data_IF_735414051133
#
_entry.id   IF_735414051133
#
_cell.length_a   1.000
_cell.length_b   1.000
_cell.length_c   1.000
_cell.angle_alpha   90.00
_cell.angle_beta   90.00
_cell.angle_gamma   90.00
#
_symmetry.space_group_name_H-M   'P 1'
#
loop_
_entity.id
_entity.type
_entity.pdbx_description
1 polymer ?
#
# COMPACT_ATOMS: atom_id res chain seq x y z
N UNK A 1 -8.16 -16.43 25.54
CA UNK A 1 -8.00 -15.79 24.55
C UNK A 1 -9.10 -14.25 24.32
N UNK A 2 -8.51 -13.47 24.32
CA UNK A 2 -9.11 -12.50 24.14
C UNK A 2 -10.26 -12.30 23.28
N UNK A 3 -11.75 -11.89 24.23
CA UNK A 3 -12.48 -11.86 23.03
C UNK A 3 -12.85 -10.95 21.77
N UNK A 4 -13.64 -11.08 21.15
CA UNK A 4 -13.92 -10.25 19.91
C UNK A 4 -13.73 -8.76 20.45
N UNK A 5 -14.66 -8.30 21.44
CA UNK A 5 -15.04 -7.21 22.17
C UNK A 5 -13.24 -6.29 22.89
N UNK A 6 -12.84 -7.35 23.88
CA UNK A 6 -11.08 -7.13 24.18
C UNK A 6 -10.70 -6.40 22.87
N UNK A 7 -10.51 -7.16 21.40
CA UNK A 7 -9.47 -6.94 20.30
C UNK A 7 -10.55 -5.51 19.97
N UNK A 8 -11.67 -5.48 19.79
CA UNK A 8 -12.61 -3.96 19.31
C UNK A 8 -12.24 -2.90 20.32
N UNK A 9 -12.20 -3.60 21.56
CA UNK A 9 -12.14 -1.78 22.82
C UNK A 9 -10.49 -2.01 22.97
N UNK A 10 -9.45 -2.52 22.35
CA UNK A 10 -8.52 -2.19 22.24
C UNK A 10 -7.81 -1.36 21.30
N UNK A 11 -8.68 -1.89 19.77
CA UNK A 11 -8.47 -0.99 18.63
C UNK A 11 -8.58 0.09 18.69
N UNK A 12 -10.32 0.59 19.56
CA UNK A 12 -10.57 1.71 19.50
C UNK A 12 -9.87 2.92 20.36
N UNK A 13 -8.96 1.85 21.27
CA UNK A 13 -8.00 2.65 22.39
C UNK A 13 -7.32 3.04 21.37
N UNK A 14 -6.43 2.85 20.38
CA UNK A 14 -5.33 2.80 19.04
C UNK A 14 -6.04 4.22 18.46
N UNK A 15 -6.97 4.40 17.93
CA UNK A 15 -7.33 5.48 17.57
C UNK A 15 -6.91 6.68 17.77
N UNK A 16 -5.67 6.84 17.60
CA UNK A 16 -4.81 8.05 17.59
C UNK A 16 -4.33 8.80 16.19
N UNK A 17 -4.61 9.90 15.72
CA UNK A 17 -4.35 10.69 14.72
C UNK A 17 -3.42 10.70 14.71
N UNK A 18 -2.21 10.49 15.71
CA UNK A 18 -0.72 10.26 15.97
C UNK A 18 -0.31 8.92 14.65
N UNK A 19 -1.07 7.79 14.56
CA UNK A 19 -0.96 6.94 13.65
C UNK A 19 -0.99 7.35 12.27
N UNK A 20 -0.79 8.75 11.72
CA UNK A 20 -0.77 8.99 10.51
C UNK A 20 0.81 9.35 10.39
N UNK A 21 1.31 9.65 11.52
CA UNK A 21 3.08 9.49 11.41
C UNK A 21 3.52 8.61 10.76
N UNK A 22 3.36 7.59 11.77
CA UNK A 22 4.07 6.09 11.04
C UNK A 22 3.91 5.50 10.22
N UNK A 23 2.25 5.74 9.34
CA UNK A 23 1.66 5.33 7.78
C UNK A 23 2.16 6.00 6.99
N UNK A 24 2.67 7.50 7.12
CA UNK A 24 3.42 8.20 6.18
C UNK A 24 5.06 7.94 6.17
N UNK A 25 5.31 7.60 6.99
CA UNK A 25 6.94 7.02 6.84
C UNK A 25 6.73 5.06 6.25
N UNK A 26 5.77 4.31 6.58
CA UNK A 26 5.74 3.51 5.96
C UNK A 26 5.84 3.58 4.13
N UNK A 27 4.69 4.92 4.10
CA UNK A 27 4.60 5.35 2.43
C UNK A 27 5.99 5.78 1.78
N UNK A 28 6.51 6.27 2.63
CA UNK A 28 7.77 6.64 2.19
C UNK A 28 8.84 5.61 2.00
N UNK A 29 8.68 4.52 2.98
CA UNK A 29 9.83 3.68 2.93
C UNK A 29 9.44 2.51 1.74
N UNK A 30 8.18 2.64 1.58
CA UNK A 30 7.48 1.59 0.08
C UNK A 30 8.26 2.16 -0.95
N UNK A 31 8.21 3.46 -0.95
CA UNK A 31 8.35 4.46 -2.39
C UNK A 31 10.05 4.46 -2.76
N UNK A 32 10.90 4.54 -1.37
CA UNK A 32 12.11 4.58 -1.77
C UNK A 32 13.05 3.00 -1.83
N UNK A 33 12.50 2.22 -0.69
CA UNK A 33 13.28 1.00 -0.83
C UNK A 33 13.16 0.54 -2.61
N UNK A 34 14.56 -0.23 -2.90
CA UNK A 34 14.09 -0.91 -3.76
C UNK A 34 14.18 -2.36 -3.88
N UNK A 35 14.07 -3.08 -2.60
CA UNK A 35 14.22 -4.19 -2.44
C UNK A 35 12.73 -4.15 -2.37
N UNK A 36 11.93 -5.59 -2.72
CA UNK A 36 10.38 -5.70 -2.88
C UNK A 36 10.17 -5.98 -1.37
N UNK A 37 10.94 -7.13 -1.06
CA UNK A 37 10.67 -7.90 0.53
C UNK A 37 9.93 -6.58 1.45
N UNK A 38 10.95 -5.45 1.88
CA UNK A 38 10.70 -4.44 2.85
C UNK A 38 9.63 -3.37 2.64
N UNK A 39 9.36 -3.05 0.95
CA UNK A 39 8.22 -2.14 0.16
C UNK A 39 7.44 -3.18 0.55
N UNK A 40 6.92 -4.78 0.43
CA UNK A 40 5.84 -5.10 0.71
C UNK A 40 5.29 -5.44 2.05
N UNK A 41 6.56 -5.45 3.06
CA UNK A 41 6.53 -5.21 4.33
C UNK A 41 5.60 -3.61 4.93
N UNK A 42 6.45 -2.72 3.85
CA UNK A 42 5.87 -1.45 4.38
C UNK A 42 4.41 -1.09 3.75
N UNK A 43 4.13 -1.96 2.77
CA UNK A 43 2.78 -1.83 2.46
C UNK A 43 1.61 -2.59 3.35
N UNK A 44 2.55 -3.63 3.68
CA UNK A 44 1.54 -4.42 4.88
C UNK A 44 1.04 -3.60 5.68
N UNK A 45 2.05 -3.06 6.57
CA UNK A 45 2.37 -2.20 7.53
C UNK A 45 0.93 -0.71 7.53
N UNK A 46 0.99 -0.25 6.31
CA UNK A 46 0.20 0.98 5.72
C UNK A 46 -1.14 0.47 5.60
N UNK A 47 -1.61 -1.18 5.52
CA UNK A 47 -2.65 -1.39 5.31
C UNK A 47 -3.10 -1.68 6.59
N UNK A 48 -2.63 -2.11 7.52
CA UNK A 48 -2.77 -2.14 9.22
C UNK A 48 -3.06 -0.60 9.46
N UNK A 49 -2.43 -0.24 10.18
CA UNK A 49 -2.78 1.17 9.79
C UNK A 49 -3.98 1.68 9.68
N UNK A 50 -3.87 2.15 8.53
CA UNK A 50 -5.40 2.28 7.35
C UNK A 50 -6.71 1.81 8.21
N UNK A 51 -6.49 0.40 8.26
CA UNK A 51 -7.31 0.16 9.13
C UNK A 51 -7.97 0.42 10.62
N UNK A 52 -7.04 0.79 11.31
CA UNK A 52 -7.19 1.82 12.48
C UNK A 52 -7.71 2.72 12.02
N UNK A 53 -7.46 3.44 11.18
CA UNK A 53 -7.65 4.74 10.84
C UNK A 53 -9.19 5.08 10.12
N UNK A 54 -9.43 4.06 10.09
CA UNK A 54 -10.74 3.75 9.23
C UNK A 54 -11.72 3.76 10.37
N UNK A 55 -11.57 3.13 11.73
CA UNK A 55 -12.48 3.20 12.51
C UNK A 55 -12.77 4.62 13.19
N UNK A 56 -12.42 5.56 12.89
CA UNK A 56 -12.80 6.65 12.57
C UNK A 56 -13.96 7.44 11.60
N UNK A 57 -14.21 6.54 10.76
CA UNK A 57 -14.95 6.72 9.50
C UNK A 57 -16.46 5.90 9.33
N UNK A 58 -16.11 4.72 9.87
CA UNK A 58 -16.73 3.33 10.13
C UNK A 58 -16.84 2.56 11.40
N UNK A 59 -17.89 1.68 11.55
CA UNK A 59 -17.73 0.25 12.51
C UNK A 59 -16.64 -0.61 12.60
N UNK A 60 -15.83 -1.23 13.59
CA UNK A 60 -14.49 -1.58 13.52
C UNK A 60 -15.15 -2.85 13.07
N UNK A 61 -16.30 -3.50 13.10
CA UNK A 61 -16.22 -4.44 12.15
C UNK A 61 -16.09 -4.67 10.44
N UNK A 62 -16.15 -3.05 10.25
CA UNK A 62 -16.19 -3.56 8.73
C UNK A 62 -14.67 -2.21 8.44
N UNK A 63 -14.04 -2.07 9.39
CA UNK A 63 -12.61 -1.44 9.00
C UNK A 63 -11.90 -2.81 9.28
N UNK A 64 -12.18 -4.22 9.93
CA UNK A 64 -11.41 -5.07 9.68
C UNK A 64 -11.23 -5.92 8.69
N UNK A 65 -12.12 -5.46 7.43
CA UNK A 65 -12.24 -5.81 6.27
C UNK A 65 -10.95 -5.48 5.34
N UNK A 66 -10.46 -4.16 5.54
CA UNK A 66 -9.52 -3.73 5.24
C UNK A 66 -8.35 -4.24 5.84
N UNK A 67 -8.19 -5.12 6.61
CA UNK A 67 -7.01 -5.53 6.75
C UNK A 67 -6.91 -7.28 6.47
N UNK A 68 -7.99 -7.44 6.01
CA UNK A 68 -8.20 -9.00 5.65
C UNK A 68 -8.19 -8.98 3.97
N UNK A 69 -8.87 -8.02 3.43
CA UNK A 69 -8.53 -7.58 1.52
C UNK A 69 -6.66 -6.97 2.08
N UNK A 70 -6.38 -6.17 2.74
CA UNK A 70 -5.15 -5.86 1.96
C UNK A 70 -3.95 -7.03 2.85
N UNK A 71 -4.32 -7.67 3.90
CA UNK A 71 -3.25 -9.13 3.73
C UNK A 71 -3.95 -9.96 2.37
N UNK A 72 -4.59 -10.25 2.25
CA UNK A 72 -4.80 -11.06 1.20
C UNK A 72 -3.74 -10.41 -0.54
N UNK A 73 -3.96 -9.51 -0.68
CA UNK A 73 -3.15 -8.48 -1.48
C UNK A 73 -1.73 -8.51 -1.42
N UNK A 74 -1.21 -8.29 -0.13
CA UNK A 74 0.30 -8.77 0.38
C UNK A 74 1.01 -9.81 0.10
N UNK A 75 -0.33 -10.99 0.32
CA UNK A 75 0.40 -12.41 0.27
C UNK A 75 -0.17 -12.49 -1.14
N UNK A 76 -0.52 -12.39 -1.89
CA UNK A 76 -0.79 -12.50 -3.31
C UNK A 76 0.44 -12.02 -4.12
N UNK A 77 1.00 -10.82 -3.50
CA UNK A 77 2.06 -10.00 -4.37
C UNK A 77 3.24 -10.82 -3.98
N UNK A 78 3.19 -11.01 -2.31
CA UNK A 78 4.42 -11.63 -2.36
C UNK A 78 4.90 -13.08 -2.72
N UNK A 79 4.10 -14.11 -2.74
CA UNK A 79 3.94 -15.12 -3.53
C UNK A 79 4.41 -15.35 -5.28
N UNK A 80 3.74 -14.31 -5.66
CA UNK A 80 3.76 -13.58 -7.46
C UNK A 80 5.85 -13.53 -7.31
N UNK A 81 6.15 -12.47 -6.42
CA UNK A 81 7.14 -11.82 -6.45
C UNK A 81 8.46 -12.90 -6.20
N UNK A 82 8.13 -13.82 -5.20
CA UNK A 82 9.04 -14.74 -4.62
C UNK A 82 9.00 -15.89 -5.47
N UNK A 83 8.16 -16.25 -6.28
CA UNK A 83 8.26 -17.23 -7.38
C UNK A 83 9.35 -16.42 -8.59
N UNK A 84 9.48 -15.03 -8.87
CA UNK A 84 10.31 -14.68 -9.89
C UNK A 84 11.41 -14.54 -9.07
N UNK A 85 11.46 -13.96 -8.28
CA UNK A 85 12.83 -13.89 -7.50
C UNK A 85 13.17 -15.49 -7.52
N UNK A 86 12.88 -16.04 -7.40
CA UNK A 86 13.35 -17.23 -6.88
C UNK A 86 14.03 -17.94 -8.30
N UNK A 87 13.32 -17.74 -9.40
CA UNK A 87 14.18 -18.16 -10.93
C UNK A 87 15.30 -17.31 -11.27
N UNK A 88 15.07 -15.83 -11.48
CA UNK A 88 16.27 -15.17 -11.68
C UNK A 88 17.02 -15.48 -10.76
N UNK A 89 17.49 -15.35 -9.42
CA UNK A 89 18.77 -15.92 -8.54
C UNK A 89 19.16 -16.97 -9.28
N UNK A 90 18.23 -18.38 -9.71
CA UNK A 90 18.98 -19.19 -10.00
C UNK A 90 19.74 -18.82 -11.34
N UNK A 91 19.04 -18.41 -12.50
CA UNK A 91 20.21 -17.59 -13.73
C UNK A 91 21.36 -16.83 -12.99
N UNK A 92 21.09 -16.00 -11.68
CA UNK A 92 22.32 -14.71 -11.64
C UNK A 92 23.22 -15.71 -10.35
N UNK A 93 22.91 -16.69 -10.30
CA UNK A 93 23.60 -17.23 -8.75
C UNK A 93 23.74 -15.88 -7.53
N UNK A 94 23.22 -15.09 -7.38
CA UNK A 94 23.08 -14.28 -6.72
C UNK A 94 22.39 -15.22 -5.12
N UNK A 95 23.35 -14.69 -4.20
CA UNK A 95 22.99 -14.96 -2.79
C UNK A 95 21.25 -14.53 -2.18
N UNK A 96 20.40 -15.24 -2.30
CA UNK A 96 19.13 -14.69 -1.25
C UNK A 96 19.32 -13.68 -0.36
N UNK A 97 19.84 -13.61 0.63
CA UNK A 97 20.56 -12.65 1.74
C UNK A 97 20.90 -10.95 1.38
N UNK A 98 21.46 -11.30 -0.17
CA UNK A 98 21.82 -10.08 -0.26
C UNK A 98 20.58 -8.90 -0.63
N UNK A 99 20.49 -7.95 0.25
CA UNK A 99 19.37 -6.30 -0.25
C UNK A 99 19.97 -6.10 -1.93
N UNK A 100 19.04 -5.67 -2.72
CA UNK A 100 19.59 -4.99 -3.83
C UNK A 100 19.46 -3.56 -3.47
N UNK A 101 20.11 -3.11 -2.50
CA UNK A 101 20.59 -1.75 -1.95
C UNK A 101 21.36 -0.93 -3.18
N UNK A 102 20.31 -0.76 -4.18
CA UNK A 102 20.81 0.02 -4.75
C UNK A 102 20.22 2.14 -4.57
N UNK A 103 21.06 2.88 -4.25
CA UNK A 103 20.87 4.12 -4.32
C UNK A 103 20.93 4.40 -5.95
N UNK A 104 19.76 4.30 -6.51
CA UNK A 104 19.32 4.73 -7.73
C UNK A 104 18.76 6.44 -8.23
N UNK A 105 19.48 7.20 -9.18
CA UNK A 105 18.75 8.39 -9.29
C UNK A 105 17.48 8.65 -8.98
N UNK A 106 16.34 7.11 -9.44
CA UNK A 106 15.15 7.10 -9.06
C UNK A 106 14.62 7.33 -8.17
N UNK A 107 15.21 6.89 -7.03
CA UNK A 107 15.21 6.25 -5.70
C UNK A 107 15.75 8.16 -4.69
N UNK A 108 15.80 8.92 -5.11
CA UNK A 108 16.31 10.18 -4.55
C UNK A 108 15.46 11.55 -5.52
N UNK A 109 15.00 10.65 -6.65
CA UNK A 109 13.78 11.55 -6.62
C UNK A 109 12.30 11.55 -6.39
N UNK A 110 12.32 10.15 -6.18
CA UNK A 110 10.97 9.35 -5.45
C UNK A 110 11.15 10.12 -3.61
N UNK A 111 12.30 10.22 -3.32
CA UNK A 111 12.49 10.73 -1.93
C UNK A 111 12.16 12.18 -1.90
N UNK A 112 12.41 12.89 -2.79
CA UNK A 112 12.44 14.41 -2.78
C UNK A 112 10.88 14.61 -3.28
N UNK A 113 10.46 14.05 -4.20
CA UNK A 113 8.98 14.18 -4.49
C UNK A 113 7.87 13.89 -3.12
N UNK A 114 8.04 12.71 -2.13
CA UNK A 114 7.67 12.16 -0.89
C UNK A 114 8.05 13.64 0.11
N UNK A 115 8.99 14.46 0.18
CA UNK A 115 9.28 15.22 1.00
C UNK A 115 8.83 16.75 0.44
N UNK A 116 8.68 16.86 -0.79
CA UNK A 116 7.69 17.86 -1.27
C UNK A 116 6.45 17.87 -0.85
N UNK A 117 5.65 16.69 -1.51
CA UNK A 117 4.26 16.70 -1.27
C UNK A 117 4.20 16.81 0.61
N UNK A 118 4.66 16.07 1.23
CA UNK A 118 4.44 16.17 3.10
C UNK A 118 5.01 18.15 2.99
N UNK A 119 5.55 18.38 2.51
CA UNK A 119 6.06 20.22 2.51
C UNK A 119 4.43 20.77 2.10
N UNK A 120 4.20 20.76 0.93
CA UNK A 120 3.69 21.27 0.46
C UNK A 120 1.70 21.10 1.39
N UNK A 121 1.74 19.37 1.67
CA UNK A 121 0.35 19.48 2.39
C UNK A 121 0.42 20.05 3.43
N UNK A 122 1.27 20.35 4.18
CA UNK A 122 1.59 20.41 5.76
C UNK A 122 1.47 22.08 5.83
N UNK A 123 1.82 22.58 4.59
CA UNK A 123 2.45 24.35 4.31
C UNK A 123 0.83 24.87 3.69
N UNK A 124 0.61 24.12 2.79
CA UNK A 124 -0.57 24.75 1.80
C UNK A 124 -2.33 24.64 2.98
N UNK A 125 -2.55 23.64 3.64
CA UNK A 125 -3.33 22.85 4.38
C UNK A 125 -4.54 22.73 2.99
N UNK A 126 -4.65 22.10 2.07
CA UNK A 126 -5.76 21.74 0.96
C UNK A 126 -7.03 21.71 1.97
N UNK A 127 -7.98 22.46 1.61
CA UNK A 127 -9.41 22.27 2.46
C UNK A 127 -10.24 21.22 1.60
N UNK A 128 -10.33 20.17 1.87
CA UNK A 128 -11.40 19.12 1.42
C UNK A 128 -12.58 19.19 2.04
N UNK A 129 -13.87 19.57 0.93
CA UNK A 129 -14.76 19.93 2.10
C UNK A 129 -15.76 17.96 1.67
N UNK A 130 -14.93 17.25 2.33
CA UNK A 130 -16.02 16.39 2.67
C UNK A 130 -16.38 16.35 4.13
N UNK A 131 -17.32 16.60 4.35
CA UNK A 131 -18.18 16.72 5.66
C UNK A 131 -18.28 15.81 7.16
N UNK A 132 -18.20 14.36 6.60
CA UNK A 132 -17.90 14.15 7.71
C UNK A 132 -16.18 13.50 8.07
N UNK A 133 -15.25 13.76 7.01
CA UNK A 133 -13.86 13.83 6.84
C UNK A 133 -12.90 14.43 7.91
N UNK A 134 -12.32 14.36 9.25
CA UNK A 134 -11.39 14.74 9.64
C UNK A 134 -9.65 15.37 9.08
N UNK A 135 -10.08 16.42 9.39
CA UNK A 135 -9.28 17.13 8.86
C UNK A 135 -7.47 16.82 8.44
N UNK A 136 -7.04 15.86 9.64
CA UNK A 136 -5.74 15.20 9.20
C UNK A 136 -6.06 13.65 8.60
N UNK A 137 -7.29 13.22 8.33
CA UNK A 137 -7.47 11.85 7.36
C UNK A 137 -7.27 12.48 6.52
N UNK A 138 -8.13 13.54 5.70
CA UNK A 138 -8.68 14.34 4.49
C UNK A 138 -7.07 15.01 4.08
N UNK A 139 -6.06 15.12 4.94
CA UNK A 139 -4.29 15.67 4.46
C UNK A 139 -3.71 14.45 4.47
N UNK A 140 -4.03 13.01 5.38
CA UNK A 140 -3.22 11.93 5.03
C UNK A 140 -3.97 11.48 3.15
N UNK A 141 -5.39 11.50 3.33
CA UNK A 141 -5.75 10.73 1.99
C UNK A 141 -5.05 11.41 0.69
N UNK A 142 -5.01 12.64 0.77
CA UNK A 142 -4.53 13.71 0.07
C UNK A 142 -2.64 13.27 -0.61
N UNK A 143 -2.15 12.79 0.83
CA UNK A 143 -0.81 12.59 0.69
C UNK A 143 -0.91 11.00 0.28
N UNK A 144 -1.47 10.09 0.65
CA UNK A 144 -2.09 8.70 -0.55
C UNK A 144 -1.91 9.30 -1.49
N UNK A 145 -2.80 9.63 -2.36
CA UNK A 145 -3.37 9.69 -3.52
C UNK A 145 -2.21 10.75 -3.91
N UNK A 146 -0.99 11.63 -4.13
CA UNK A 146 0.01 12.43 -4.26
C UNK A 146 1.00 10.97 -4.58
N UNK A 147 1.34 10.34 -3.24
CA UNK A 147 2.27 9.70 -3.22
C UNK A 147 1.95 8.18 -4.36
N UNK A 148 0.83 7.65 -5.07
CA UNK A 148 0.41 6.76 -5.64
C UNK A 148 0.75 7.40 -6.89
N UNK A 149 0.69 8.13 -7.21
CA UNK A 149 0.49 9.64 -8.57
C UNK A 149 1.85 9.24 -8.90
N UNK A 150 3.05 9.35 -7.60
CA UNK A 150 4.66 8.79 -7.59
C UNK A 150 5.20 7.91 -8.15
N UNK A 151 4.52 6.69 -7.12
CA UNK A 151 4.76 5.28 -7.48
C UNK A 151 4.18 5.18 -9.22
N UNK A 152 2.99 5.79 -9.39
CA UNK A 152 2.67 5.13 -11.24
C UNK A 152 3.59 5.93 -12.11
N UNK A 153 4.29 7.28 -12.08
CA UNK A 153 4.47 7.93 -12.51
C UNK A 153 6.44 7.80 -12.48
N UNK A 154 6.70 7.43 -11.57
CA UNK A 154 8.02 6.61 -11.66
C UNK A 154 8.43 5.06 -11.20
N UNK A 155 7.39 4.53 -11.60
CA UNK A 155 7.59 3.01 -11.38
C UNK A 155 7.54 2.45 -12.35
N UNK A 156 8.74 1.49 -12.20
CA UNK A 156 9.71 1.47 -13.66
C UNK A 156 9.15 -0.67 -13.82
N UNK A 157 8.65 -1.12 -12.48
CA UNK A 157 7.96 -2.36 -12.32
C UNK A 157 6.59 -2.69 -12.03
N UNK A 158 5.74 -3.72 -12.05
CA UNK A 158 4.76 -3.72 -12.11
C UNK A 158 4.10 -3.92 -10.54
N UNK A 159 4.95 -4.36 -10.18
CA UNK A 159 4.48 -4.28 -8.46
C UNK A 159 4.74 -2.77 -7.71
N UNK A 160 5.19 -1.74 -8.40
CA UNK A 160 5.16 -0.14 -8.05
C UNK A 160 4.51 0.72 -8.48
N UNK A 161 3.96 0.20 -9.61
CA UNK A 161 2.24 0.57 -10.22
C UNK A 161 1.10 -0.13 -9.34
N UNK A 162 1.56 -1.32 -8.69
CA UNK A 162 0.47 -2.13 -7.56
C UNK A 162 0.54 -1.19 -6.25
N UNK A 163 1.65 -0.95 -6.09
CA UNK A 163 1.59 0.10 -4.78
C UNK A 163 0.83 1.58 -4.90
N UNK A 164 1.01 2.20 -6.25
CA UNK A 164 0.40 3.18 -6.73
C UNK A 164 -1.05 3.56 -6.61
N UNK A 165 -1.60 2.19 -7.22
CA UNK A 165 -2.94 2.04 -7.59
C UNK A 165 -3.50 1.53 -6.20
N UNK A 166 -2.90 0.45 -5.47
CA UNK A 166 -3.38 0.39 -3.99
C UNK A 166 -3.46 1.52 -3.26
N UNK A 167 -2.65 2.37 -3.07
CA UNK A 167 -2.44 3.82 -2.42
C UNK A 167 -3.79 4.98 -2.83
N UNK A 168 -3.98 4.94 -4.33
CA UNK A 168 -4.81 5.50 -4.62
C UNK A 168 -6.27 4.96 -4.42
N UNK A 169 -6.11 3.80 -4.43
CA UNK A 169 -7.36 3.22 -4.13
C UNK A 169 -7.26 3.53 -2.55
N UNK A 170 -6.70 3.66 -1.62
CA UNK A 170 -7.12 3.33 -0.19
C UNK A 170 -7.19 5.02 0.23
N UNK A 171 -6.52 6.19 -0.88
CA UNK A 171 -7.15 7.57 -0.26
C UNK A 171 -8.65 7.60 -0.98
N UNK A 172 -9.12 7.17 -2.09
CA UNK A 172 -10.08 7.37 -2.60
C UNK A 172 -11.75 6.93 -1.98
N UNK A 173 -10.64 5.34 -0.66
CA UNK A 173 -11.74 4.84 0.51
C UNK A 173 -12.32 5.71 1.29
N UNK A 174 -10.80 6.74 1.57
CA UNK A 174 -11.66 7.37 2.94
C UNK A 174 -12.17 8.38 1.99
N UNK A 175 -12.26 8.87 1.30
CA UNK A 175 -13.18 9.81 0.57
C UNK A 175 -14.79 9.49 0.63
N UNK A 176 -14.97 8.16 0.12
CA UNK A 176 -15.87 7.28 -0.34
C UNK A 176 -16.74 7.27 0.77
N UNK A 177 -16.09 6.51 1.75
CA UNK A 177 -16.46 6.34 3.16
C UNK A 177 -16.86 7.12 3.83
N UNK A 178 -16.36 8.95 3.87
CA UNK A 178 -16.57 9.81 4.27
C UNK A 178 -18.02 10.16 4.15
N UNK A 179 -18.00 9.95 2.66
CA UNK A 179 -19.76 10.74 2.18
C UNK A 179 -20.66 9.50 2.21
N UNK A 180 -20.39 8.36 2.05
CA UNK A 180 -21.32 6.74 2.39
C UNK A 180 -21.19 6.01 2.68
N UNK A 181 -21.08 5.74 3.96
CA UNK A 181 -20.56 4.58 4.57
C UNK A 181 -21.72 3.40 4.84
N UNK A 182 -21.65 2.60 4.24
CA UNK A 182 -22.61 1.38 3.69
C UNK A 182 -22.29 0.14 3.53
N UNK A 183 -22.88 -0.89 4.03
CA UNK A 183 -21.89 -2.44 3.49
C UNK A 183 -21.69 -2.53 2.67
N UNK A 184 -22.49 -2.02 1.35
CA UNK A 184 -22.15 -2.22 -0.19
C UNK A 184 -21.21 -1.31 -0.57
N UNK A 185 -20.37 -0.58 -0.54
CA UNK A 185 -19.73 0.38 -0.24
C UNK A 185 -18.09 -0.32 -0.10
N UNK A 186 -18.31 -0.74 1.30
CA UNK A 186 -17.30 -1.30 1.74
C UNK A 186 -16.77 -2.79 1.26
N UNK A 187 -17.89 -3.61 0.37
CA UNK A 187 -17.62 -4.73 0.15
C UNK A 187 -17.38 -4.39 -1.82
N UNK A 188 -17.62 -3.61 -2.26
CA UNK A 188 -17.51 -3.23 -3.61
C UNK A 188 -16.00 -2.40 -3.59
N UNK A 189 -15.48 -1.77 -2.73
CA UNK A 189 -14.09 -1.44 -2.46
C UNK A 189 -13.20 -2.46 -2.38
N UNK A 190 -13.28 -3.54 -1.28
CA UNK A 190 -12.96 -4.86 -1.01
C UNK A 190 -12.49 -5.61 -2.21
N UNK A 191 -13.93 -5.50 -3.09
CA UNK A 191 -13.71 -6.43 -4.35
C UNK A 191 -13.01 -5.81 -5.58
N UNK A 192 -12.73 -4.80 -5.57
CA UNK A 192 -12.08 -3.76 -6.35
C UNK A 192 -10.50 -4.09 -5.98
N UNK A 193 -10.04 -4.02 -4.82
CA UNK A 193 -8.75 -4.25 -4.32
C UNK A 193 -8.07 -5.39 -4.32
N UNK A 194 -9.07 -6.66 -4.11
CA UNK A 194 -8.58 -8.02 -4.43
C UNK A 194 -8.52 -8.00 -6.04
N UNK A 195 -9.72 -7.58 -6.83
CA UNK A 195 -8.99 -7.75 -8.31
C UNK A 195 -8.06 -6.90 -8.73
N UNK A 196 -7.77 -5.61 -7.98
CA UNK A 196 -6.31 -5.04 -8.11
C UNK A 196 -5.82 -6.16 -7.90
N UNK A 197 -5.37 -6.81 -7.06
CA UNK A 197 -4.33 -7.67 -5.92
C UNK A 197 -4.41 -8.94 -7.11
N UNK A 198 -5.05 -9.22 -7.88
CA UNK A 198 -4.95 -10.09 -8.56
C UNK A 198 -4.20 -9.94 -10.09
N UNK A 199 -4.29 -8.88 -10.88
CA UNK A 199 -4.15 -8.15 -11.85
C UNK A 199 -2.84 -7.86 -11.47
N UNK A 200 -2.36 -7.40 -10.41
CA UNK A 200 -0.48 -6.72 -10.30
C UNK A 200 0.20 -8.29 -10.30
N UNK A 201 -0.22 -9.24 -9.23
CA UNK A 201 0.09 -10.38 -8.86
C UNK A 201 0.37 -10.93 -10.78
N UNK A 202 -0.72 -11.24 -11.54
CA UNK A 202 -0.65 -11.36 -12.93
C UNK A 202 0.70 -10.68 -13.80
N UNK A 203 0.64 -9.48 -13.57
CA UNK A 203 1.85 -8.67 -14.12
C UNK A 203 3.41 -8.85 -13.33
N UNK A 204 3.33 -9.03 -12.35
CA UNK A 204 4.48 -9.35 -11.70
C UNK A 204 4.86 -10.61 -12.33
N UNK A 205 3.85 -11.57 -12.26
CA UNK A 205 4.69 -13.13 -13.22
C UNK A 205 5.22 -12.84 -14.22
N UNK A 206 4.24 -12.09 -15.33
CA UNK A 206 4.72 -11.88 -16.87
C UNK A 206 5.94 -11.31 -17.11
N UNK A 207 6.17 -9.86 -16.03
CA UNK A 207 7.23 -9.09 -16.27
C UNK A 207 8.42 -10.53 -15.61
N UNK A 208 8.08 -11.00 -15.14
CA UNK A 208 9.11 -12.51 -14.75
C UNK A 208 9.37 -13.58 -15.73
N UNK A 209 8.29 -13.77 -16.83
CA UNK A 209 8.52 -14.67 -17.43
C UNK A 209 9.90 -14.81 -18.32
N UNK A 210 10.29 -13.38 -18.75
CA UNK A 210 11.70 -13.34 -19.41
C UNK A 210 12.79 -13.85 -18.91
N UNK A 211 12.72 -14.56 -17.54
CA UNK A 211 13.57 -14.88 -17.16
C UNK A 211 13.48 -16.55 -16.98
N UNK A 212 12.50 -17.15 -17.20
CA UNK A 212 12.38 -18.49 -17.57
C UNK A 212 13.02 -19.17 -18.58
N UNK A 213 13.61 -20.01 -18.49
CA UNK A 213 14.38 -20.96 -19.51
C UNK A 213 13.37 -20.82 -20.63
N UNK A 214 14.30 -21.03 -22.05
CA UNK A 214 13.39 -21.27 -22.88
C UNK A 214 13.58 -22.83 -23.50
N UNK A 215 11.90 -22.87 -23.76
CA UNK A 215 11.95 -24.83 -23.87
C UNK A 215 13.40 -25.49 -24.64
N UNK A 216 13.80 -24.28 -25.92
CA UNK A 216 14.84 -25.00 -26.45
C UNK A 216 16.22 -25.45 -25.82
N UNK A 217 16.55 -24.74 -24.22
CA UNK A 217 17.53 -24.49 -23.63
C UNK A 217 17.06 -25.72 -22.84
N UNK A 218 16.64 -26.51 -22.46
CA UNK A 218 16.33 -27.55 -21.33
C UNK A 218 16.27 -28.73 -22.64
#
# INVERSE_FOLDING_TARGET
>A
MPTLDQFLTLTQRLNNPALIAPSVLLVAAMLVLSDWRWALLAFAGVKVLAGVLFLQLMPPEWALQQWVTGGLVAIMWFMAARRVDVIRRKQTGAPWWKPEWRLNPSTLLRLAFVILFLTVIYTVRPYIPFPKLPADLARYATFLAASGLVALGLGDRPMRWGFGLSLWLLAASFGIHALQTNVDTVGMMAGVELLLGFAISYFIVVDGARFWPRPEEA
#
